data_IF_206683115031
#
_entry.id   IF_206683115031
#
_cell.length_a   1.000
_cell.length_b   1.000
_cell.length_c   1.000
_cell.angle_alpha   90.00
_cell.angle_beta   90.00
_cell.angle_gamma   90.00
#
_symmetry.space_group_name_H-M   'P 1'
#
loop_
_entity.id
_entity.type
_entity.pdbx_description
1 polymer ?
#
# COMPACT_ATOMS: atom_id res chain seq x y z
N UNK A 1 34.16 -4.63 -21.77
CA UNK A 1 32.74 -5.05 -21.41
C UNK A 1 33.14 -6.19 -20.73
N UNK A 2 31.93 -6.94 -19.75
CA UNK A 2 31.99 -8.03 -19.20
C UNK A 2 30.62 -8.97 -19.41
N UNK A 3 30.41 -9.83 -19.72
CA UNK A 3 29.27 -10.54 -19.83
C UNK A 3 29.27 -11.50 -18.97
N UNK A 4 27.95 -11.57 -18.21
CA UNK A 4 28.05 -12.85 -16.92
C UNK A 4 26.80 -13.77 -17.30
N UNK A 5 26.90 -15.00 -17.31
CA UNK A 5 25.88 -16.24 -17.56
C UNK A 5 25.29 -16.15 -16.06
N UNK A 6 23.68 -15.76 -16.07
CA UNK A 6 22.68 -15.38 -14.86
C UNK A 6 21.60 -16.46 -14.74
N UNK A 7 21.63 -16.84 -13.81
CA UNK A 7 20.20 -17.54 -13.22
C UNK A 7 19.11 -16.76 -12.21
N UNK A 8 17.76 -16.84 -12.50
CA UNK A 8 16.84 -16.10 -11.96
C UNK A 8 15.98 -16.95 -11.41
N UNK A 9 16.49 -16.97 -9.96
CA UNK A 9 15.60 -17.69 -8.92
C UNK A 9 14.94 -17.01 -7.67
N UNK A 10 13.74 -17.16 -7.39
CA UNK A 10 13.36 -16.65 -5.89
C UNK A 10 12.99 -14.96 -5.52
N UNK A 11 12.68 -14.41 -7.08
CA UNK A 11 12.73 -13.31 -7.06
C UNK A 11 14.03 -12.51 -7.22
N UNK A 12 15.76 -13.15 -7.54
CA UNK A 12 17.18 -12.52 -7.41
C UNK A 12 17.95 -13.67 -8.70
N UNK A 13 19.08 -12.90 -9.16
CA UNK A 13 19.92 -13.13 -10.13
C UNK A 13 20.97 -13.62 -9.55
N UNK A 14 21.52 -14.95 -9.96
CA UNK A 14 22.64 -15.23 -9.43
C UNK A 14 23.82 -15.62 -10.61
N UNK A 15 25.23 -15.29 -10.27
CA UNK A 15 26.28 -15.91 -11.58
C UNK A 15 25.97 -17.19 -11.48
N UNK A 16 25.69 -17.94 -12.34
CA UNK A 16 25.41 -18.74 -13.19
C UNK A 16 26.34 -19.78 -12.80
N UNK A 17 28.21 -19.44 -12.90
CA UNK A 17 29.08 -20.24 -12.14
C UNK A 17 29.37 -19.84 -10.91
N UNK A 18 29.16 -19.08 -10.32
CA UNK A 18 29.89 -18.57 -8.83
C UNK A 18 28.92 -19.22 -7.42
N UNK A 19 27.58 -18.93 -8.19
CA UNK A 19 26.79 -19.39 -7.36
C UNK A 19 26.41 -18.01 -6.88
N UNK A 20 27.23 -17.23 -6.76
CA UNK A 20 26.87 -15.69 -5.90
C UNK A 20 25.24 -15.13 -6.51
N UNK A 21 24.68 -14.07 -5.23
CA UNK A 21 23.93 -13.18 -5.96
C UNK A 21 24.84 -12.14 -6.50
N UNK A 22 24.32 -11.68 -7.83
CA UNK A 22 24.71 -10.70 -8.29
C UNK A 22 23.67 -9.23 -8.21
N UNK A 23 24.24 -8.20 -7.56
CA UNK A 23 23.22 -6.89 -7.76
C UNK A 23 23.75 -5.72 -8.62
N UNK A 24 22.96 -5.67 -9.36
CA UNK A 24 22.70 -4.47 -10.59
C UNK A 24 22.38 -3.27 -9.72
N UNK A 25 23.29 -1.74 -10.17
CA UNK A 25 23.10 -0.57 -9.49
C UNK A 25 21.79 -0.37 -10.28
N UNK A 26 21.14 1.22 -9.70
CA UNK A 26 20.12 1.25 -10.29
C UNK A 26 20.59 2.61 -11.31
N UNK A 27 19.60 2.75 -12.45
CA UNK A 27 19.54 3.95 -13.22
C UNK A 27 20.76 3.23 -14.31
N UNK A 28 21.46 2.35 -14.36
CA UNK A 28 22.11 1.91 -15.07
C UNK A 28 21.26 0.98 -16.09
N UNK A 29 21.70 1.14 -17.26
CA UNK A 29 21.03 0.16 -18.65
C UNK A 29 21.86 -0.86 -18.61
N UNK A 30 20.89 -1.68 -18.08
CA UNK A 30 21.81 -3.12 -18.92
C UNK A 30 21.27 -3.98 -20.25
N UNK A 31 21.74 -4.82 -21.16
CA UNK A 31 21.23 -5.84 -21.76
C UNK A 31 20.88 -6.99 -21.56
N UNK A 32 19.71 -7.49 -21.95
CA UNK A 32 19.41 -9.00 -21.24
C UNK A 32 19.41 -10.00 -22.67
N UNK A 33 19.82 -11.23 -22.71
CA UNK A 33 19.92 -11.95 -23.63
C UNK A 33 19.03 -13.16 -23.24
N UNK A 34 18.19 -13.48 -24.16
CA UNK A 34 17.25 -14.69 -23.81
C UNK A 34 17.53 -15.76 -24.72
N UNK A 35 17.22 -17.14 -24.42
CA UNK A 35 17.25 -18.16 -25.81
C UNK A 35 16.10 -18.59 -26.41
N UNK A 36 14.75 -18.35 -25.99
CA UNK A 36 13.56 -18.39 -26.23
C UNK A 36 13.06 -16.57 -25.80
N UNK A 37 11.86 -16.35 -26.65
CA UNK A 37 11.24 -15.17 -26.74
C UNK A 37 10.28 -15.53 -25.31
N UNK A 38 9.50 -16.93 -25.25
CA UNK A 38 8.39 -16.90 -23.91
C UNK A 38 9.06 -16.86 -22.64
N UNK A 39 10.54 -17.21 -22.36
CA UNK A 39 11.35 -16.62 -21.17
C UNK A 39 11.02 -15.49 -20.97
N UNK A 40 10.50 -14.78 -21.24
CA UNK A 40 10.04 -12.75 -21.23
C UNK A 40 8.44 -12.75 -21.09
N UNK A 41 7.91 -12.40 -20.44
CA UNK A 41 6.61 -11.81 -19.88
C UNK A 41 6.70 -10.71 -19.00
N UNK A 42 6.10 -9.24 -20.02
CA UNK A 42 5.32 -8.19 -19.43
C UNK A 42 4.87 -8.52 -18.33
N UNK A 43 5.52 -8.39 -16.62
CA UNK A 43 4.56 -8.29 -15.62
C UNK A 43 4.09 -6.89 -15.65
N UNK A 44 2.03 -6.88 -15.57
CA UNK A 44 1.33 -6.11 -15.31
C UNK A 44 0.59 -5.95 -14.18
N UNK A 45 0.53 -5.09 -13.47
CA UNK A 45 -0.45 -4.87 -12.33
C UNK A 45 -2.33 -5.31 -13.37
N UNK A 46 -2.73 -5.91 -13.21
CA UNK A 46 -4.02 -6.19 -13.95
C UNK A 46 -4.94 -5.28 -13.16
N UNK A 47 -5.67 -4.74 -14.03
CA UNK A 47 -7.46 -3.98 -14.23
C UNK A 47 -7.98 -4.54 -13.20
N UNK A 48 -8.94 -4.50 -12.11
CA UNK A 48 -10.24 -5.29 -11.86
C UNK A 48 -10.84 -5.22 -12.45
N UNK A 49 -11.48 -6.83 -12.69
CA UNK A 49 -12.43 -6.88 -14.28
C UNK A 49 -13.83 -6.86 -13.29
N UNK A 50 -13.95 -7.06 -12.75
CA UNK A 50 -15.55 -6.32 -11.93
C UNK A 50 -15.25 -5.38 -10.61
N UNK A 51 -15.54 -4.04 -11.26
CA UNK A 51 -16.16 -2.80 -10.10
C UNK A 51 -17.24 -3.14 -9.23
N UNK A 52 -17.57 -3.71 -8.18
CA UNK A 52 -18.99 -3.52 -7.42
C UNK A 52 -19.72 -1.59 -7.34
N UNK A 53 -20.68 -1.75 -7.47
CA UNK A 53 -21.29 -0.99 -7.04
C UNK A 53 -21.17 -0.60 -5.60
N UNK A 54 -21.80 0.61 -4.83
CA UNK A 54 -21.86 0.45 -3.73
C UNK A 54 -22.94 -0.64 -2.78
N UNK A 55 -24.01 -0.74 -3.44
CA UNK A 55 -25.13 -1.44 -3.24
C UNK A 55 -24.57 -3.14 -3.00
N UNK A 56 -23.97 -3.30 -3.91
CA UNK A 56 -23.36 -4.76 -4.15
C UNK A 56 -22.09 -4.75 -2.91
N UNK A 57 -21.43 -4.18 -2.11
CA UNK A 57 -20.74 -3.75 -1.40
C UNK A 57 -21.37 -3.88 0.22
N UNK A 58 -22.20 -2.81 0.15
CA UNK A 58 -23.35 -2.53 1.06
C UNK A 58 -24.07 -3.93 1.38
N UNK A 59 -24.77 -5.00 0.56
CA UNK A 59 -25.49 -5.60 0.56
C UNK A 59 -24.64 -6.99 1.00
N UNK A 60 -23.14 -7.46 0.52
CA UNK A 60 -22.50 -8.04 0.58
C UNK A 60 -21.89 -8.08 2.36
N UNK A 61 -21.55 -7.01 2.96
CA UNK A 61 -21.59 -6.83 4.19
C UNK A 61 -23.03 -7.18 5.31
N UNK A 62 -24.03 -6.16 4.83
CA UNK A 62 -25.00 -6.49 5.46
C UNK A 62 -25.75 -7.91 5.63
N UNK A 63 -25.50 -8.56 4.75
CA UNK A 63 -25.47 -10.50 4.75
C UNK A 63 -24.91 -10.99 5.67
N UNK A 64 -24.16 -10.58 6.58
CA UNK A 64 -23.75 -11.39 7.84
C UNK A 64 -23.89 -11.01 9.14
N UNK A 65 -24.73 -11.94 9.12
CA UNK A 65 -25.29 -11.97 10.12
C UNK A 65 -24.80 -11.50 11.58
N UNK A 66 -23.44 -11.28 11.85
CA UNK A 66 -22.88 -11.23 12.54
C UNK A 66 -22.30 -9.12 12.54
N UNK A 67 -22.85 -8.74 11.22
CA UNK A 67 -22.44 -6.99 11.35
C UNK A 67 -23.62 -6.60 12.26
N UNK A 68 -23.05 -5.53 13.16
CA UNK A 68 -23.96 -4.67 13.77
C UNK A 68 -23.46 -3.20 13.33
N UNK A 69 -22.83 -2.87 12.70
CA UNK A 69 -22.90 -1.53 12.27
C UNK A 69 -22.17 -1.25 11.11
N UNK A 70 -22.25 -0.14 9.76
CA UNK A 70 -21.99 -0.28 8.31
C UNK A 70 -21.92 1.51 8.67
N UNK A 71 -20.49 2.18 7.68
CA UNK A 71 -20.05 2.72 7.42
C UNK A 71 -19.51 3.20 6.59
N UNK A 72 -20.32 4.53 5.29
CA UNK A 72 -19.90 4.48 4.22
C UNK A 72 -18.53 5.52 4.63
N UNK A 73 -17.47 5.54 4.08
CA UNK A 73 -16.31 6.21 4.62
C UNK A 73 -15.75 7.40 3.32
N UNK A 74 -15.33 6.75 2.16
CA UNK A 74 -15.27 7.76 0.93
C UNK A 74 -16.21 6.65 -0.36
N UNK A 75 -16.27 7.55 -1.67
CA UNK A 75 -16.74 7.25 -2.50
C UNK A 75 -16.11 6.81 -3.58
N UNK A 76 -16.35 5.77 -4.54
CA UNK A 76 -15.60 5.57 -5.60
C UNK A 76 -15.04 6.68 -6.47
N UNK A 77 -14.16 6.46 -7.26
CA UNK A 77 -13.16 8.27 -7.75
C UNK A 77 -12.49 9.19 -6.70
N UNK A 78 -12.93 9.04 -5.30
CA UNK A 78 -12.31 9.75 -4.30
C UNK A 78 -10.72 9.42 -4.03
N UNK A 79 -9.97 10.15 -3.45
CA UNK A 79 -8.65 9.66 -3.05
C UNK A 79 -8.07 9.63 -1.99
N UNK A 80 -7.31 8.84 -1.54
CA UNK A 80 -6.41 8.66 -0.40
C UNK A 80 -5.06 8.45 -0.94
N UNK A 81 -3.99 9.12 0.27
CA UNK A 81 -2.57 9.24 0.04
C UNK A 81 -1.90 8.19 1.05
N UNK A 82 -0.97 7.82 1.21
CA UNK A 82 0.09 7.13 1.70
C UNK A 82 1.58 7.82 1.35
N UNK A 83 2.25 7.62 2.54
CA UNK A 83 4.13 7.57 1.98
C UNK A 83 4.86 6.65 2.41
N UNK A 84 5.97 5.87 1.99
CA UNK A 84 7.11 5.40 1.97
C UNK A 84 8.14 5.69 2.61
N UNK A 85 9.06 5.49 3.65
CA UNK A 85 10.23 6.47 4.31
C UNK A 85 10.95 5.50 3.75
N UNK A 86 12.32 6.35 3.00
CA UNK A 86 13.43 5.39 2.38
C UNK A 86 14.52 6.26 3.52
N UNK A 87 15.09 4.87 3.74
CA UNK A 87 16.53 5.89 4.68
C UNK A 87 17.36 5.49 3.46
N UNK A 88 17.82 7.11 3.56
CA UNK A 88 19.28 7.16 2.50
C UNK A 88 20.63 7.49 3.09
N UNK A 89 20.83 6.80 3.12
CA UNK A 89 22.54 6.74 3.76
C UNK A 89 23.09 7.45 2.50
N UNK A 90 23.67 8.66 3.09
CA UNK A 90 24.26 9.44 2.47
C UNK A 90 25.79 9.23 2.64
N UNK A 91 26.46 8.59 2.00
CA UNK A 91 27.88 7.87 1.99
C UNK A 91 29.01 9.25 2.60
N UNK A 92 29.07 10.47 1.38
CA UNK A 92 29.75 11.66 1.84
C UNK A 92 29.30 12.59 3.07
N UNK A 93 28.30 12.43 4.01
CA UNK A 93 28.01 12.68 5.12
C UNK A 93 27.09 12.37 5.96
N UNK A 94 27.85 11.68 7.12
CA UNK A 94 27.25 11.16 8.12
C UNK A 94 26.00 11.64 8.85
N UNK A 95 25.06 11.56 7.64
CA UNK A 95 23.84 12.47 8.17
C UNK A 95 22.46 11.30 6.88
N UNK A 96 21.94 10.77 7.67
CA UNK A 96 20.68 10.27 7.38
C UNK A 96 19.85 10.67 7.20
N UNK A 97 19.13 10.82 5.79
CA UNK A 97 18.00 12.02 5.17
C UNK A 97 17.38 11.09 4.85
N UNK A 98 16.06 10.79 5.70
CA UNK A 98 14.75 10.03 5.33
C UNK A 98 14.07 10.50 4.50
N UNK A 99 13.95 9.79 3.27
CA UNK A 99 13.21 10.68 2.00
C UNK A 99 11.57 10.11 2.31
N UNK A 100 11.00 10.85 1.85
CA UNK A 100 9.45 10.94 1.86
C UNK A 100 8.58 10.38 0.62
N UNK A 101 8.39 9.83 0.26
CA UNK A 101 7.66 9.31 -1.25
C UNK A 101 6.53 9.31 -1.32
N UNK A 102 5.66 10.09 -1.31
CA UNK A 102 4.35 10.27 -1.76
C UNK A 102 3.37 9.67 -2.92
N UNK A 103 2.39 9.32 -2.07
CA UNK A 103 1.57 8.21 -3.34
C UNK A 103 0.13 8.61 -2.96
N UNK A 104 -0.42 8.50 -4.38
CA UNK A 104 -2.32 8.80 -4.36
C UNK A 104 -2.21 7.41 -4.42
N UNK A 105 -3.81 7.17 -4.19
CA UNK A 105 -4.65 6.27 -4.27
C UNK A 105 -6.22 6.73 -5.05
N UNK A 106 -6.32 6.01 -6.30
CA UNK A 106 -7.96 6.41 -6.61
C UNK A 106 -8.70 5.39 -6.45
N UNK A 107 -9.82 5.75 -5.45
CA UNK A 107 -10.95 4.57 -5.21
C UNK A 107 -11.53 3.89 -6.39
N UNK A 108 -11.36 2.72 -6.64
CA UNK A 108 -12.51 2.40 -8.33
C UNK A 108 -13.78 1.66 -7.37
N UNK A 109 -13.92 1.87 -6.01
CA UNK A 109 -15.29 1.54 -5.63
C UNK A 109 -15.55 2.02 -4.20
N UNK A 110 -16.35 2.20 -3.64
CA UNK A 110 -17.05 2.67 -2.27
C UNK A 110 -15.89 1.71 -1.06
N UNK A 111 -15.46 2.92 -0.40
CA UNK A 111 -14.84 2.54 0.92
C UNK A 111 -15.30 2.40 1.92
N UNK A 112 -16.18 1.23 2.31
CA UNK A 112 -16.83 1.24 3.85
C UNK A 112 -16.07 0.55 5.38
N UNK A 113 -16.51 0.72 6.09
CA UNK A 113 -15.96 0.59 7.54
C UNK A 113 -17.64 -0.30 8.30
N UNK A 114 -17.46 -1.56 8.86
CA UNK A 114 -18.12 -2.09 9.54
C UNK A 114 -17.83 -2.65 10.53
N UNK A 115 -18.44 -3.42 11.82
CA UNK A 115 -18.47 -3.71 13.09
C UNK A 115 -18.72 -4.89 13.00
N UNK A 116 -18.34 -5.96 13.73
CA UNK A 116 -19.55 -7.37 14.28
C UNK A 116 -18.95 -7.82 15.65
N UNK A 117 -20.63 -8.44 16.18
CA UNK A 117 -20.87 -8.91 17.47
C UNK A 117 -20.22 -9.88 18.26
N UNK A 118 -19.34 -10.59 17.30
CA UNK A 118 -18.61 -11.50 17.75
C UNK A 118 -17.03 -10.93 18.06
N UNK A 119 -16.51 -9.46 17.42
CA UNK A 119 -15.21 -8.86 17.76
C UNK A 119 -15.01 -8.25 19.20
N UNK A 120 -14.15 -8.56 19.52
CA UNK A 120 -13.65 -7.32 20.74
C UNK A 120 -14.44 -6.47 20.99
N UNK A 121 -14.37 -5.08 19.98
CA UNK A 121 -14.85 -4.10 20.29
C UNK A 121 -16.06 -4.16 19.32
N UNK A 122 -16.75 -3.60 19.19
CA UNK A 122 -18.24 -3.49 18.74
C UNK A 122 -18.33 -2.08 17.86
N UNK A 123 -17.75 -0.83 18.58
CA UNK A 123 -17.83 0.39 18.10
C UNK A 123 -17.21 1.01 16.95
N UNK A 124 -17.02 1.45 16.10
CA UNK A 124 -16.34 1.66 14.45
C UNK A 124 -14.90 2.39 14.85
N UNK A 125 -14.76 2.71 16.44
CA UNK A 125 -13.73 3.74 16.33
C UNK A 125 -12.69 2.96 17.10
N UNK A 126 -12.94 1.71 18.03
CA UNK A 126 -11.97 0.72 18.17
C UNK A 126 -11.83 -0.40 17.15
N UNK A 127 -12.90 -1.10 16.72
CA UNK A 127 -13.22 -2.07 16.31
C UNK A 127 -13.50 -2.44 14.86
N UNK A 128 -13.81 -0.91 14.43
CA UNK A 128 -13.95 -1.09 12.89
C UNK A 128 -12.98 -1.56 11.99
N UNK A 129 -13.27 -2.31 10.44
CA UNK A 129 -12.83 -2.94 9.83
C UNK A 129 -12.90 -2.45 8.39
N UNK A 130 -11.98 -2.10 7.67
CA UNK A 130 -12.28 -1.77 6.18
C UNK A 130 -13.08 -2.65 5.67
N UNK A 131 -13.46 -2.83 4.77
CA UNK A 131 -13.71 -3.48 3.47
C UNK A 131 -13.22 -3.79 2.60
N UNK A 132 -12.91 -5.02 1.51
CA UNK A 132 -12.24 -4.58 0.47
C UNK A 132 -12.77 -3.78 -0.47
N UNK A 133 -11.87 -3.31 -1.30
CA UNK A 133 -12.45 -2.09 -1.62
C UNK A 133 -11.22 -1.90 -2.65
N UNK A 134 -11.52 -2.17 -4.18
CA UNK A 134 -10.99 -2.30 -5.94
C UNK A 134 -9.87 -1.02 -5.64
N UNK A 135 -8.91 -0.35 -6.26
CA UNK A 135 -8.15 0.89 -5.99
C UNK A 135 -7.04 0.83 -6.62
N UNK A 136 -6.63 1.99 -7.23
CA UNK A 136 -5.14 1.93 -7.89
C UNK A 136 -4.01 3.11 -7.78
N UNK A 137 -2.85 2.84 -7.29
CA UNK A 137 -2.24 3.59 -7.05
C UNK A 137 -1.70 4.79 -8.40
N UNK A 138 -1.83 5.38 -9.09
CA UNK A 138 -1.74 6.56 -10.12
C UNK A 138 -1.10 7.34 -10.14
N UNK A 139 -0.44 7.87 -9.14
CA UNK A 139 0.31 9.20 -8.94
C UNK A 139 1.70 9.00 -8.08
N UNK A 140 2.66 8.93 -8.12
CA UNK A 140 3.29 9.23 -7.77
C UNK A 140 4.25 11.53 -7.38
N UNK A 141 4.31 11.85 -5.96
CA UNK A 141 4.09 12.83 -5.99
C UNK A 141 5.79 13.43 -5.72
N UNK A 142 6.57 12.64 -5.81
CA UNK A 142 7.95 12.44 -5.41
C UNK A 142 8.53 12.24 -6.83
N UNK A 143 9.14 13.47 -7.51
CA UNK A 143 10.16 13.79 -8.96
C UNK A 143 11.42 12.71 -8.69
N UNK A 144 11.51 12.01 -8.13
CA UNK A 144 12.84 11.60 -7.78
C UNK A 144 12.28 9.95 -8.40
N UNK A 145 11.20 9.90 -7.96
CA UNK A 145 10.75 7.92 -8.05
C UNK A 145 10.59 8.04 -9.72
N UNK A 146 10.91 7.14 -10.32
CA UNK A 146 10.43 7.18 -11.55
C UNK A 146 9.19 6.09 -11.51
N UNK A 147 7.45 6.63 -11.25
CA UNK A 147 6.50 6.14 -11.52
C UNK A 147 6.18 5.85 -12.69
N UNK A 148 6.22 4.47 -13.05
CA UNK A 148 5.96 3.84 -14.73
C UNK A 148 4.84 3.14 -14.91
N UNK A 149 4.17 2.86 -13.70
CA UNK A 149 2.84 1.74 -13.77
C UNK A 149 2.03 2.01 -12.99
N UNK A 150 1.04 2.16 -13.50
CA UNK A 150 -0.03 1.91 -12.26
C UNK A 150 -0.26 0.53 -11.48
N UNK A 151 -0.83 0.73 -9.70
CA UNK A 151 -0.81 0.15 -9.34
C UNK A 151 -2.35 -0.76 -8.87
N UNK A 152 -2.79 -1.75 -9.64
CA UNK A 152 -4.18 -2.09 -9.36
C UNK A 152 -4.08 -2.91 -8.37
N UNK A 153 -5.01 -2.92 -7.05
CA UNK A 153 -4.52 -3.68 -5.71
C UNK A 153 -6.60 -4.03 -5.63
N UNK A 154 -7.04 -4.97 -4.51
CA UNK A 154 -8.49 -5.89 -4.24
C UNK A 154 -8.14 -4.79 -2.73
N UNK A 155 -7.73 -4.20 -2.14
CA UNK A 155 -7.99 -3.37 -0.90
C UNK A 155 -6.69 -2.08 -0.93
N UNK A 156 -7.25 -0.99 -0.13
CA UNK A 156 -6.31 -0.09 0.30
C UNK A 156 -5.47 -0.23 1.06
N UNK A 157 -5.04 -1.33 1.82
CA UNK A 157 -4.23 -1.99 2.62
C UNK A 157 -3.02 -2.91 1.39
N UNK A 158 -3.45 -3.19 0.67
CA UNK A 158 -3.02 -3.88 -0.18
C UNK A 158 -2.34 -3.55 -1.53
N UNK A 159 -3.12 -1.86 -1.81
CA UNK A 159 -2.52 -0.99 -2.51
C UNK A 159 -1.16 -0.48 -2.10
N UNK A 160 -0.74 0.04 -0.64
CA UNK A 160 0.09 0.22 -0.05
C UNK A 160 1.55 -0.70 0.03
N UNK A 161 0.69 -2.22 0.21
CA UNK A 161 1.61 -3.41 0.37
C UNK A 161 2.46 -3.59 -0.82
N UNK A 162 1.54 -3.59 -2.05
CA UNK A 162 2.42 -4.04 -3.69
C UNK A 162 3.25 -2.53 -3.97
N UNK A 163 2.92 -1.53 -3.66
CA UNK A 163 3.92 0.02 -3.45
C UNK A 163 5.26 -0.22 -3.39
N UNK A 164 5.00 -0.92 -1.64
CA UNK A 164 6.17 -1.11 -1.08
C UNK A 164 7.08 -2.26 -2.01
N UNK A 165 6.44 -3.37 -1.79
CA UNK A 165 7.00 -4.41 -2.82
C UNK A 165 7.84 -4.01 -4.19
N UNK A 166 7.12 -3.30 -4.48
CA UNK A 166 7.25 -3.11 -6.13
C UNK A 166 8.62 -2.20 -6.35
N UNK A 167 8.25 -1.26 -5.43
CA UNK A 167 9.11 0.50 -5.76
C UNK A 167 10.62 0.40 -4.50
N UNK A 168 10.48 -0.43 -3.72
CA UNK A 168 10.97 -0.21 -2.49
C UNK A 168 11.12 -1.77 -1.53
N UNK A 169 11.43 -2.53 -2.59
CA UNK A 169 11.21 -3.96 -1.98
C UNK A 169 12.68 -4.44 -0.93
N UNK A 170 13.48 -3.49 -0.63
CA UNK A 170 14.46 -3.49 0.25
C UNK A 170 14.38 -2.85 1.59
N UNK A 171 13.15 -2.09 1.36
CA UNK A 171 13.76 -0.79 2.62
C UNK A 171 12.39 -1.65 3.52
N UNK A 172 12.76 -2.69 4.12
CA UNK A 172 11.75 -3.41 5.20
C UNK A 172 10.19 -3.88 5.04
N UNK A 173 9.79 -3.40 6.04
CA UNK A 173 8.64 -4.77 6.41
C UNK A 173 7.17 -3.61 5.50
N UNK A 174 6.80 -3.81 4.48
CA UNK A 174 5.52 -3.47 4.19
C UNK A 174 4.01 -3.96 4.84
N UNK A 175 4.16 -4.31 5.91
CA UNK A 175 2.85 -4.85 7.09
C UNK A 175 3.00 -3.55 7.58
N UNK A 176 1.49 -2.68 7.45
CA UNK A 176 1.41 -1.67 8.17
C UNK A 176 -0.63 -1.65 7.80
N UNK A 177 -0.73 -1.18 8.91
CA UNK A 177 -2.66 -0.94 9.00
C UNK A 177 -2.96 0.01 7.89
N UNK A 178 -3.87 -0.06 7.49
CA UNK A 178 -4.26 0.99 6.79
C UNK A 178 -4.76 2.31 7.50
N UNK A 179 -5.08 2.34 8.73
CA UNK A 179 -5.34 3.33 9.66
C UNK A 179 -4.59 3.96 9.84
N UNK A 180 -3.14 3.53 9.87
CA UNK A 180 -1.76 4.33 10.72
C UNK A 180 -0.96 4.78 9.16
N UNK A 181 -1.47 4.43 8.01
CA UNK A 181 -0.42 4.90 6.91
C UNK A 181 -1.22 5.70 6.05
N UNK A 182 -2.61 5.65 5.53
CA UNK A 182 -3.32 6.12 4.97
C UNK A 182 -3.86 7.58 5.62
N UNK A 183 -4.17 8.74 4.73
CA UNK A 183 -4.33 10.11 5.18
C UNK A 183 -5.19 10.75 3.62
N UNK A 184 -6.01 11.85 3.76
CA UNK A 184 -7.03 12.43 3.49
C UNK A 184 -6.24 13.60 2.75
N UNK A 185 -5.16 13.94 2.84
CA UNK A 185 -4.23 14.76 2.16
C UNK A 185 -2.98 14.20 1.55
N UNK A 186 -2.01 15.40 1.11
CA UNK A 186 -0.53 14.57 1.18
C UNK A 186 -0.21 15.40 2.78
N UNK A 187 -0.44 15.73 3.43
CA UNK A 187 0.11 16.21 5.16
C UNK A 187 -0.11 15.00 6.15
N UNK A 188 0.99 15.12 6.84
CA UNK A 188 1.02 13.93 7.68
C UNK A 188 0.55 13.91 9.33
N UNK A 189 -0.47 14.79 9.14
CA UNK A 189 -0.94 15.66 10.13
C UNK A 189 -2.09 14.15 10.90
N UNK A 190 -1.90 14.15 12.13
CA UNK A 190 -2.83 12.86 12.76
C UNK A 190 -4.18 13.27 12.21
N UNK A 191 -4.79 14.63 12.61
CA UNK A 191 -6.01 15.27 11.82
C UNK A 191 -5.70 15.06 10.00
N UNK A 192 -5.14 14.54 9.80
CA UNK A 192 -5.24 14.03 8.02
C UNK A 192 -5.93 12.76 7.94
N UNK A 193 -5.46 12.00 9.04
CA UNK A 193 -5.69 10.30 8.97
C UNK A 193 -7.00 9.63 8.82
N UNK A 194 -6.73 8.26 8.12
CA UNK A 194 -8.29 7.67 7.88
C UNK A 194 -8.88 7.35 9.22
N UNK A 195 -8.18 7.01 10.23
CA UNK A 195 -8.75 7.70 11.58
C UNK A 195 -9.81 8.42 11.90
N UNK A 196 -10.07 9.53 11.72
CA UNK A 196 -10.56 10.88 11.51
C UNK A 196 -11.88 9.91 11.24
N UNK A 197 -11.65 9.56 10.41
CA UNK A 197 -13.11 9.15 9.31
C UNK A 197 -13.90 7.95 10.20
N UNK A 198 -13.26 7.24 11.49
CA UNK A 198 -14.33 5.94 12.36
C UNK A 198 -14.24 6.82 13.54
N UNK A 199 -14.65 8.29 13.45
CA UNK A 199 -15.32 9.00 14.98
C UNK A 199 -13.90 9.17 15.57
N UNK A 200 -12.67 9.25 15.38
CA UNK A 200 -12.09 9.88 16.22
C UNK A 200 -11.64 11.58 16.40
N UNK A 201 -13.09 12.00 16.83
CA UNK A 201 -12.40 13.49 17.30
C UNK A 201 -11.11 13.55 18.54
N UNK A 202 -10.42 14.52 18.56
CA UNK A 202 -9.05 14.97 19.82
C UNK A 202 -10.11 15.22 21.05
N UNK A 203 -11.43 15.42 21.77
CA UNK A 203 -12.48 14.82 22.76
C UNK A 203 -12.31 13.94 23.09
N UNK A 204 -12.06 13.07 22.21
CA UNK A 204 -12.11 11.27 22.80
C UNK A 204 -10.85 10.73 23.03
N UNK A 205 -9.39 11.31 23.52
CA UNK A 205 -8.04 11.43 23.63
C UNK A 205 -8.30 11.43 25.59
N UNK A 206 -8.97 12.44 25.90
CA UNK A 206 -9.13 12.70 27.31
C UNK A 206 -10.19 11.92 27.80
N UNK A 207 -10.51 10.85 27.59
CA UNK A 207 -11.27 10.02 28.32
C UNK A 207 -10.67 9.15 28.53
N UNK A 208 -10.09 8.56 27.78
CA UNK A 208 -8.77 6.72 27.65
C UNK A 208 -7.59 7.62 28.65
N UNK A 209 -7.06 8.82 28.63
CA UNK A 209 -5.90 8.99 29.69
C UNK A 209 -6.42 9.25 31.46
N UNK A 210 -8.00 9.20 31.55
CA UNK A 210 -8.20 9.38 32.94
C UNK A 210 -9.05 7.91 33.35
N UNK A 211 -9.16 7.18 32.61
CA UNK A 211 -9.64 5.81 33.17
C UNK A 211 -8.21 4.80 33.17
N UNK A 212 -7.02 4.80 34.09
CA UNK A 212 -6.40 4.02 34.54
C UNK A 212 -6.99 3.91 35.73
N UNK A 213 -7.52 3.13 36.47
CA UNK A 213 -7.74 2.45 37.60
C UNK A 213 -6.69 1.21 37.62
#
# INVERSE_FOLDING_TARGET
MRSINITFQHGHIYDSETKERVIVEENINYILIFEREEDVKPAKFDKPENIRSEREIYDKIKDDPNVTSIKKLKSAGEHLYFFIIEENENKDKDEHTLKHSWFRITLLEDLFLYTRKDWKSKDLIEGGRLEDCACVVDESTDDTLLFFEHIYAKSVTSAYKKTHIHYFGNAGSPSKNAFDCLYLSKNKDKDNTLEILRGFDESHKIIIKNTIF
#
